data_IF_068488315692
#
_entry.id   IF_068488315692
#
_cell.length_a   1.000
_cell.length_b   1.000
_cell.length_c   1.000
_cell.angle_alpha   90.00
_cell.angle_beta   90.00
_cell.angle_gamma   90.00
#
_symmetry.space_group_name_H-M   'P 1'
#
loop_
_entity.id
_entity.type
_entity.pdbx_description
1 polymer ?
#
# COMPACT_ATOMS: atom_id res chain seq x y z
N UNK A 1 8.96 2.00 -38.62
CA UNK A 1 9.25 3.35 -37.19
C UNK A 1 7.93 2.81 -36.37
N UNK A 2 8.62 1.34 -35.62
CA UNK A 2 7.11 0.72 -34.94
C UNK A 2 7.73 0.76 -33.23
N UNK A 3 6.71 0.55 -32.48
CA UNK A 3 6.91 0.28 -31.34
C UNK A 3 7.45 0.85 -30.08
N UNK A 4 8.44 1.83 -30.65
CA UNK A 4 9.61 2.71 -29.39
C UNK A 4 8.40 3.05 -28.22
N UNK A 5 6.88 3.55 -28.59
CA UNK A 5 6.76 4.50 -27.57
C UNK A 5 5.75 3.48 -26.73
N UNK A 6 5.08 2.07 -27.84
CA UNK A 6 4.48 0.97 -26.48
C UNK A 6 5.62 0.32 -25.59
N UNK A 7 6.27 0.05 -26.05
CA UNK A 7 7.87 -0.58 -25.16
C UNK A 7 7.87 0.48 -24.08
N UNK A 8 7.96 1.96 -24.71
CA UNK A 8 8.07 3.04 -22.92
C UNK A 8 7.00 2.94 -22.53
N UNK A 9 5.94 2.65 -22.83
CA UNK A 9 4.86 2.90 -21.87
C UNK A 9 4.33 1.88 -21.37
N UNK A 10 4.62 0.30 -21.45
CA UNK A 10 4.87 -0.82 -20.98
C UNK A 10 6.10 -0.67 -19.59
N UNK A 11 7.14 -0.37 -19.88
CA UNK A 11 8.32 -0.22 -18.69
C UNK A 11 7.86 0.77 -18.24
N UNK A 12 7.06 1.52 -18.15
CA UNK A 12 6.78 2.67 -17.43
C UNK A 12 5.56 2.65 -16.68
N UNK A 13 5.00 1.52 -16.80
CA UNK A 13 3.44 0.82 -16.51
C UNK A 13 3.73 0.21 -15.10
N UNK A 14 5.32 0.05 -15.34
CA UNK A 14 5.64 -0.84 -13.74
C UNK A 14 5.45 -0.76 -12.67
N UNK A 15 5.96 1.11 -12.71
CA UNK A 15 5.88 2.17 -11.39
C UNK A 15 4.11 2.42 -11.19
N UNK A 16 3.34 2.34 -12.21
CA UNK A 16 2.54 3.12 -11.75
C UNK A 16 1.35 2.36 -10.96
N UNK A 17 1.63 1.25 -10.60
CA UNK A 17 0.74 0.01 -9.67
C UNK A 17 1.21 -0.47 -8.33
N UNK A 18 2.47 0.44 -8.03
CA UNK A 18 2.77 0.07 -6.56
C UNK A 18 2.47 1.95 -5.44
N UNK A 19 1.01 1.22 -5.23
CA UNK A 19 1.06 2.30 -4.17
C UNK A 19 2.06 2.88 -3.42
N UNK A 20 1.91 3.69 -2.75
CA UNK A 20 3.46 4.41 -2.21
C UNK A 20 3.07 4.51 -0.59
N UNK A 21 4.09 4.42 -0.34
CA UNK A 21 4.31 4.08 1.05
C UNK A 21 3.70 5.74 1.86
N UNK A 22 3.37 6.57 1.25
CA UNK A 22 2.94 7.75 1.62
C UNK A 22 1.40 8.42 1.39
N UNK A 23 1.02 7.82 -0.08
CA UNK A 23 -0.67 7.33 -0.05
C UNK A 23 -0.70 6.14 0.70
N UNK A 24 -0.67 5.44 0.79
CA UNK A 24 -1.10 4.25 2.18
C UNK A 24 -1.13 5.31 3.44
N UNK A 25 -0.29 5.92 3.91
CA UNK A 25 0.02 6.47 5.50
C UNK A 25 -1.31 8.02 5.01
N UNK A 26 -1.23 8.39 4.06
CA UNK A 26 -2.37 9.79 4.25
C UNK A 26 -3.87 8.94 4.54
N UNK A 27 -4.07 7.71 3.69
CA UNK A 27 -5.46 6.95 3.41
C UNK A 27 -5.70 6.61 4.45
N UNK A 28 -4.91 5.80 5.39
CA UNK A 28 -4.38 4.92 6.85
C UNK A 28 -4.81 6.41 7.91
N UNK A 29 -4.28 7.12 7.70
CA UNK A 29 -4.65 7.89 8.62
C UNK A 29 -5.82 8.89 8.64
N UNK A 30 -6.66 9.06 7.41
CA UNK A 30 -7.74 9.47 7.47
C UNK A 30 -8.85 8.71 7.90
N UNK A 31 -8.44 7.22 7.92
CA UNK A 31 -9.65 6.38 8.75
C UNK A 31 -9.32 6.48 9.98
N UNK A 32 -8.29 6.42 10.30
CA UNK A 32 -7.92 6.71 11.92
C UNK A 32 -8.37 8.01 12.49
N UNK A 33 -8.55 9.28 11.63
CA UNK A 33 -9.04 11.05 12.56
C UNK A 33 -10.59 10.65 12.04
N UNK A 34 -10.60 9.94 11.69
CA UNK A 34 -12.53 9.63 11.67
C UNK A 34 -12.44 8.75 12.80
N UNK A 35 -12.47 7.67 13.06
CA UNK A 35 -12.80 6.05 14.02
C UNK A 35 -10.67 5.95 14.64
N UNK A 36 -10.33 6.25 15.35
CA UNK A 36 -9.10 5.58 16.22
C UNK A 36 -9.19 4.10 16.66
N UNK A 37 -10.49 3.92 16.47
CA UNK A 37 -10.49 2.27 16.63
C UNK A 37 -10.70 1.31 15.12
N UNK A 38 -10.51 1.99 14.40
CA UNK A 38 -10.84 1.54 12.95
C UNK A 38 -10.29 0.01 12.92
N UNK A 39 -9.52 0.02 13.42
CA UNK A 39 -8.60 -1.23 13.44
C UNK A 39 -8.57 -2.26 14.66
N UNK A 40 -8.82 -1.72 15.74
CA UNK A 40 -8.40 -2.06 16.85
C UNK A 40 -9.16 -3.66 16.97
N UNK A 41 -8.68 -4.97 17.65
CA UNK A 41 -9.28 -6.07 18.07
C UNK A 41 -10.24 -6.87 16.52
N UNK A 42 -9.25 -6.18 15.58
CA UNK A 42 -9.63 -6.69 14.00
C UNK A 42 -8.55 -7.76 13.22
N UNK A 43 -8.88 -8.44 12.44
CA UNK A 43 -7.78 -9.27 11.38
C UNK A 43 -7.77 -8.35 10.31
N UNK A 44 -6.68 -8.02 10.39
CA UNK A 44 -6.54 -7.35 8.31
C UNK A 44 -5.62 -7.87 7.45
N UNK A 45 -6.65 -8.74 6.54
CA UNK A 45 -6.05 -9.49 5.65
C UNK A 45 -4.84 -8.92 4.44
N UNK A 46 -3.70 -9.19 4.06
CA UNK A 46 -3.02 -8.22 3.74
C UNK A 46 -2.50 -8.81 1.76
N UNK A 47 -3.05 -9.25 1.53
CA UNK A 47 -2.81 -10.31 -0.29
C UNK A 47 -2.01 -9.25 -0.91
N UNK A 48 -0.39 -9.69 -1.00
CA UNK A 48 0.03 -9.26 -1.64
C UNK A 48 1.00 -9.90 -2.40
N UNK A 49 1.45 -10.16 -3.32
CA UNK A 49 2.15 -10.91 -4.45
C UNK A 49 3.84 -11.37 -3.95
N UNK A 50 4.26 -10.19 -3.02
CA UNK A 50 5.88 -10.15 -2.41
C UNK A 50 5.55 -9.24 -0.83
N UNK A 51 5.53 -9.74 -0.15
CA UNK A 51 5.62 -8.88 1.14
C UNK A 51 6.84 -8.15 1.69
N UNK A 52 7.90 -8.79 1.49
CA UNK A 52 9.16 -8.09 1.62
C UNK A 52 9.25 -6.85 0.51
N UNK A 53 8.71 -6.17 0.29
CA UNK A 53 8.42 -5.47 -0.91
C UNK A 53 7.20 -4.65 -0.44
N UNK A 54 6.19 -5.01 -0.66
CA UNK A 54 5.01 -4.33 -0.33
C UNK A 54 5.13 -3.39 0.59
N UNK A 55 4.48 -2.15 0.12
CA UNK A 55 4.68 -1.40 1.00
C UNK A 55 3.43 -1.12 1.95
N UNK A 56 2.17 -1.35 1.58
CA UNK A 56 1.29 -1.60 2.16
C UNK A 56 1.12 -3.15 3.34
N UNK A 57 1.91 -3.79 3.19
CA UNK A 57 2.24 -4.82 4.51
C UNK A 57 3.45 -3.90 5.38
N UNK A 58 4.26 -3.27 4.92
CA UNK A 58 5.19 -2.59 6.03
C UNK A 58 4.57 -1.69 6.50
N UNK A 59 3.49 -1.31 6.03
CA UNK A 59 3.05 -0.14 6.84
C UNK A 59 2.50 -1.09 8.00
N UNK A 60 1.68 -2.04 7.85
CA UNK A 60 0.72 -2.30 9.10
C UNK A 60 1.50 -3.15 9.76
N UNK A 61 2.85 -4.33 9.40
CA UNK A 61 3.42 -4.62 10.41
C UNK A 61 4.49 -3.81 11.01
N UNK A 62 4.75 -2.27 11.07
CA UNK A 62 5.62 -1.44 11.63
C UNK A 62 4.57 -0.56 12.47
N UNK A 63 3.52 -0.87 12.10
CA UNK A 63 2.39 -0.11 13.22
C UNK A 63 1.45 -0.89 13.97
N UNK A 64 1.52 -2.44 14.02
CA UNK A 64 1.29 -3.58 14.62
C UNK A 64 0.22 -3.11 16.25
N UNK A 65 0.83 -3.06 16.57
CA UNK A 65 0.57 -2.29 18.44
C UNK A 65 0.00 -1.36 18.15
N UNK A 66 0.50 -0.19 17.63
CA UNK A 66 -0.38 1.20 17.43
C UNK A 66 -1.69 1.07 17.02
N UNK A 67 -2.11 0.03 16.14
CA UNK A 67 -3.49 -0.13 15.61
C UNK A 67 -4.11 -1.26 16.45
N UNK A 68 -3.61 -1.49 17.48
CA UNK A 68 -4.29 -2.56 18.01
C UNK A 68 -4.83 -3.76 17.39
N UNK A 69 -3.96 -4.11 15.93
CA UNK A 69 -4.09 -5.31 15.71
C UNK A 69 -2.62 -7.01 16.19
#
# INVERSE_FOLDING_TARGET
MANTNLAAARAAKNDEFYTQYHDIEAEMNAYLDYDADTFRDKTVLLPCDDPEWSSFTRYFAARFRDLGL
#
